data_IF_478836950098
#
_entry.id   IF_478836950098
#
_cell.length_a   1.000
_cell.length_b   1.000
_cell.length_c   1.000
_cell.angle_alpha   90.00
_cell.angle_beta   90.00
_cell.angle_gamma   90.00
#
_symmetry.space_group_name_H-M   'P 1'
#
loop_
_entity.id
_entity.type
_entity.pdbx_description
1 polymer ?
#
# COMPACT_ATOMS: atom_id res chain seq x y z
N UNK A 1 -22.33 -4.96 1.83
CA UNK A 1 -23.15 -4.71 2.54
C UNK A 1 -23.55 -6.25 3.24
N UNK A 2 -23.36 -7.14 2.66
CA UNK A 2 -23.88 -8.61 3.18
C UNK A 2 -22.88 -8.98 4.66
N UNK A 3 -21.73 -8.84 4.72
CA UNK A 3 -20.63 -9.05 5.69
C UNK A 3 -20.99 -8.87 6.73
N UNK A 4 -21.11 -7.15 6.66
CA UNK A 4 -21.40 -6.08 7.70
C UNK A 4 -22.89 -6.77 8.17
N UNK A 5 -23.76 -6.70 7.62
CA UNK A 5 -25.69 -7.46 8.23
C UNK A 5 -25.02 -8.33 9.68
N UNK A 6 -23.80 -9.68 8.55
CA UNK A 6 -23.66 -10.96 9.02
C UNK A 6 -23.03 -10.29 10.79
N UNK A 7 -22.38 -9.96 10.59
CA UNK A 7 -21.72 -9.26 11.86
C UNK A 7 -22.36 -8.31 12.87
N UNK A 8 -23.50 -7.60 12.25
CA UNK A 8 -24.44 -7.24 12.90
C UNK A 8 -25.67 -8.05 13.86
N UNK A 9 -25.68 -9.15 13.06
CA UNK A 9 -26.65 -10.23 13.77
C UNK A 9 -26.10 -11.71 14.24
N UNK A 10 -24.66 -11.95 13.63
CA UNK A 10 -24.24 -13.32 14.58
C UNK A 10 -22.42 -12.76 14.55
N UNK A 11 -22.30 -11.12 14.42
CA UNK A 11 -21.25 -10.83 15.31
C UNK A 11 -20.93 -11.09 16.60
N UNK A 12 -19.91 -11.07 17.54
CA UNK A 12 -19.23 -10.65 19.02
C UNK A 12 -18.79 -10.03 19.26
N UNK A 13 -18.89 -9.27 20.74
CA UNK A 13 -18.22 -8.19 20.81
C UNK A 13 -18.19 -6.63 20.34
N UNK A 14 -17.05 -6.31 20.46
CA UNK A 14 -17.00 -4.64 19.81
C UNK A 14 -17.40 -4.76 18.06
N UNK A 15 -16.78 -5.62 17.32
CA UNK A 15 -17.15 -6.18 16.07
C UNK A 15 -19.17 -6.02 15.94
N UNK A 16 -19.47 -6.57 16.55
CA UNK A 16 -21.00 -6.19 16.48
C UNK A 16 -21.61 -4.99 16.66
N UNK A 17 -20.93 -4.13 17.94
CA UNK A 17 -21.80 -2.96 17.87
C UNK A 17 -20.91 -1.86 16.64
N UNK A 18 -20.13 -1.95 16.40
CA UNK A 18 -19.45 -1.15 15.19
C UNK A 18 -20.34 -1.65 13.62
N UNK A 19 -20.45 -2.84 13.74
CA UNK A 19 -20.79 -3.29 11.95
C UNK A 19 -21.84 -2.47 11.78
N UNK A 20 -22.96 -2.06 12.63
CA UNK A 20 -24.31 -0.95 12.69
C UNK A 20 -24.07 0.25 11.73
N UNK A 21 -22.86 1.16 12.57
CA UNK A 21 -22.32 2.09 12.17
C UNK A 21 -21.33 1.97 10.50
N UNK A 22 -20.69 1.22 10.34
CA UNK A 22 -19.94 0.98 9.38
C UNK A 22 -21.31 0.23 7.92
N UNK A 23 -22.26 -0.03 8.42
CA UNK A 23 -22.89 -0.74 7.65
C UNK A 23 -23.88 0.54 6.76
N UNK A 24 -23.99 1.51 7.19
CA UNK A 24 -24.91 2.90 7.08
C UNK A 24 -23.68 3.81 5.97
N UNK A 25 -22.31 3.53 6.62
CA UNK A 25 -21.59 4.17 5.91
C UNK A 25 -20.95 3.58 4.60
N UNK A 26 -20.72 2.67 4.68
CA UNK A 26 -20.65 1.52 3.58
C UNK A 26 -21.96 1.84 2.61
N UNK A 27 -23.21 1.81 2.84
CA UNK A 27 -24.38 1.60 2.00
C UNK A 27 -24.91 3.15 1.64
N UNK A 28 -24.63 4.52 2.43
CA UNK A 28 -24.78 5.65 1.73
C UNK A 28 -23.94 6.27 1.65
N UNK A 29 -22.73 6.26 2.24
CA UNK A 29 -21.59 6.77 1.77
C UNK A 29 -20.98 6.08 0.38
N UNK A 30 -20.65 4.86 0.41
CA UNK A 30 -20.38 4.01 -0.62
C UNK A 30 -18.53 3.44 -0.44
N UNK A 31 -18.52 3.73 1.03
CA UNK A 31 -16.99 3.58 0.92
C UNK A 31 -16.88 1.87 1.58
N UNK A 32 -16.70 1.44 0.69
CA UNK A 32 -15.75 -0.28 0.49
C UNK A 32 -14.66 -0.54 1.20
N UNK A 33 -14.18 0.02 2.06
CA UNK A 33 -12.95 -0.14 2.35
C UNK A 33 -13.21 -0.25 4.07
N UNK A 34 -14.61 0.23 4.45
CA UNK A 34 -14.84 0.25 6.11
C UNK A 34 -15.42 -1.34 6.20
N UNK A 35 -15.31 -2.23 5.42
CA UNK A 35 -15.44 -3.80 6.06
C UNK A 35 -14.28 -4.67 5.54
N UNK A 36 -13.11 -3.70 5.38
CA UNK A 36 -12.10 -4.36 5.41
C UNK A 36 -11.30 -4.99 6.54
N UNK A 37 -11.64 -4.55 7.91
CA UNK A 37 -11.19 -4.51 9.27
C UNK A 37 -12.16 -6.31 9.50
N UNK A 38 -13.23 -5.91 9.07
CA UNK A 38 -14.26 -7.61 9.15
C UNK A 38 -13.73 -8.38 8.96
N UNK A 39 -12.90 -8.60 7.08
CA UNK A 39 -12.32 -9.05 6.85
C UNK A 39 -11.04 -10.25 7.22
N UNK A 40 -9.98 -8.80 7.92
CA UNK A 40 -8.89 -9.40 8.32
C UNK A 40 -9.39 -10.10 9.63
N UNK A 41 -10.26 -9.73 10.32
CA UNK A 41 -10.81 -10.46 11.54
C UNK A 41 -10.52 -11.98 11.52
N UNK A 42 -11.40 -12.18 10.25
CA UNK A 42 -11.69 -13.53 9.49
C UNK A 42 -11.44 -13.50 8.11
N UNK A 43 -10.38 -14.02 7.62
CA UNK A 43 -10.06 -14.35 5.93
C UNK A 43 -11.06 -15.12 5.77
N UNK A 44 -11.37 -16.67 6.23
CA UNK A 44 -12.48 -17.23 5.33
C UNK A 44 -13.50 -16.36 4.70
N UNK A 45 -13.67 -15.00 4.99
CA UNK A 45 -15.07 -14.20 4.71
C UNK A 45 -14.54 -13.67 3.27
N UNK A 46 -13.50 -13.88 2.78
CA UNK A 46 -13.21 -13.70 1.44
C UNK A 46 -13.94 -14.20 0.20
N UNK A 47 -14.08 -15.50 0.74
CA UNK A 47 -15.30 -16.52 0.40
C UNK A 47 -16.24 -15.97 -0.20
N UNK A 48 -16.63 -15.07 1.47
CA UNK A 48 -18.15 -14.36 1.10
C UNK A 48 -18.42 -13.22 0.23
N UNK A 49 -16.65 -12.54 0.00
CA UNK A 49 -17.09 -11.33 -0.78
C UNK A 49 -16.91 -11.78 -2.54
N UNK A 50 -16.20 -12.81 -2.34
CA UNK A 50 -16.50 -12.98 -3.95
C UNK A 50 -17.24 -14.01 -4.47
N UNK A 51 -18.51 -14.64 -3.78
CA UNK A 51 -19.42 -15.49 -4.41
C UNK A 51 -20.06 -14.27 -3.86
N UNK A 52 -20.87 -13.30 -3.47
CA UNK A 52 -21.53 -11.85 -3.33
C UNK A 52 -21.37 -11.39 -5.02
N UNK A 53 -20.46 -11.32 -5.25
CA UNK A 53 -19.58 -10.44 -6.09
C UNK A 53 -19.70 -11.13 -7.39
N UNK A 54 -19.50 -12.05 -7.40
CA UNK A 54 -19.83 -13.45 -8.80
C UNK A 54 -21.38 -13.29 -8.99
N UNK A 55 -22.27 -13.49 -8.34
CA UNK A 55 -23.76 -13.69 -7.98
C UNK A 55 -23.79 -12.32 -8.68
N UNK A 56 -24.20 -11.03 -8.15
CA UNK A 56 -24.17 -9.57 -8.36
C UNK A 56 -23.48 -9.49 -10.10
N UNK A 57 -22.56 -9.52 -10.71
CA UNK A 57 -22.05 -10.02 -12.02
C UNK A 57 -22.87 -10.52 -12.70
N UNK A 58 -23.44 -11.67 -12.57
CA UNK A 58 -24.30 -12.67 -12.94
C UNK A 58 -25.66 -12.14 -13.28
N UNK A 59 -25.95 -11.80 -12.03
CA UNK A 59 -27.66 -11.39 -12.32
C UNK A 59 -27.16 -10.11 -13.00
N UNK A 60 -26.97 -9.18 -13.15
CA UNK A 60 -26.62 -8.36 -14.18
C UNK A 60 -26.31 -8.52 -15.66
N UNK A 61 -25.46 -10.18 -15.61
CA UNK A 61 -25.42 -10.24 -17.20
C UNK A 61 -26.83 -11.35 -17.47
N UNK A 62 -27.77 -11.92 -16.91
CA UNK A 62 -28.75 -12.69 -16.95
C UNK A 62 -29.74 -11.06 -17.08
N UNK A 63 -30.12 -10.32 -16.03
CA UNK A 63 -31.09 -9.22 -16.42
C UNK A 63 -30.60 -7.98 -17.43
N UNK A 64 -29.60 -8.25 -18.34
CA UNK A 64 -28.78 -6.83 -19.18
C UNK A 64 -29.15 -5.84 -18.15
N UNK A 65 -28.85 -5.81 -17.29
CA UNK A 65 -27.64 -4.40 -16.07
C UNK A 65 -26.99 -4.36 -16.05
N UNK A 66 -26.45 -2.50 -15.78
CA UNK A 66 -25.05 -2.42 -15.87
C UNK A 66 -25.13 -0.74 -15.23
N UNK A 67 -24.29 -0.31 -15.42
CA UNK A 67 -24.05 1.68 -15.10
C UNK A 67 -23.77 1.95 -16.40
N UNK A 68 -24.38 3.14 -16.43
CA UNK A 68 -23.52 4.43 -17.55
C UNK A 68 -22.25 4.38 -17.62
N UNK A 69 -21.95 4.76 -16.35
CA UNK A 69 -20.37 5.15 -15.99
C UNK A 69 -20.01 4.36 -14.32
N UNK A 70 -18.66 4.11 -14.09
CA UNK A 70 -18.57 3.55 -12.89
C UNK A 70 -19.12 4.37 -11.70
N UNK A 71 -19.41 4.22 -11.09
CA UNK A 71 -19.99 5.06 -9.69
C UNK A 71 -19.15 5.26 -8.73
N UNK A 72 -18.78 6.51 -8.51
CA UNK A 72 -17.70 6.65 -7.77
C UNK A 72 -18.76 8.20 -6.75
N UNK A 73 -18.77 7.92 -5.03
CA UNK A 73 -18.50 6.87 -4.43
C UNK A 73 -19.39 5.18 -4.51
N UNK A 74 -19.21 4.09 -4.07
CA UNK A 74 -19.43 3.26 -4.50
C UNK A 74 -21.07 3.08 -4.18
N UNK A 75 -21.65 4.21 -3.31
CA UNK A 75 -22.40 4.28 -2.49
C UNK A 75 -24.09 3.71 -3.45
N UNK A 76 -25.21 3.24 -2.75
CA UNK A 76 -26.57 2.76 -3.37
C UNK A 76 -27.20 4.12 -4.21
N UNK A 77 -27.13 5.19 -3.59
CA UNK A 77 -27.76 6.37 -4.42
C UNK A 77 -26.47 7.25 -5.43
N UNK A 78 -25.33 6.53 -5.83
CA UNK A 78 -24.77 6.50 -6.65
C UNK A 78 -24.84 5.56 -8.18
N UNK A 79 -24.97 4.66 -7.66
CA UNK A 79 -24.94 3.26 -8.37
C UNK A 79 -26.77 3.34 -8.86
N UNK A 80 -27.64 3.99 -7.96
CA UNK A 80 -29.28 4.36 -8.81
C UNK A 80 -29.12 5.38 -9.24
N UNK A 81 -28.09 6.55 -9.29
CA UNK A 81 -28.25 7.62 -10.39
C UNK A 81 -27.63 7.55 -11.58
N UNK A 82 -26.30 6.38 -11.45
CA UNK A 82 -26.14 5.84 -12.49
C UNK A 82 -26.17 4.98 -13.46
N UNK A 83 -27.67 4.93 -12.97
CA UNK A 83 -28.58 3.60 -13.43
C UNK A 83 -29.18 3.80 -14.72
N UNK A 84 -29.38 3.33 -15.58
CA UNK A 84 -29.98 3.82 -17.05
C UNK A 84 -31.58 3.54 -16.91
N UNK A 85 -33.02 4.43 -17.48
CA UNK A 85 -33.58 4.11 -17.77
C UNK A 85 -34.05 2.64 -18.09
N UNK A 86 -35.24 1.93 -17.55
CA UNK A 86 -35.16 0.33 -17.98
C UNK A 86 -33.98 -0.59 -17.07
N UNK A 87 -33.11 -0.18 -16.78
CA UNK A 87 -32.56 -1.38 -15.74
C UNK A 87 -32.43 -1.29 -14.21
N UNK A 88 -32.79 -0.15 -14.05
CA UNK A 88 -33.21 -0.56 -12.69
C UNK A 88 -33.28 -1.57 -11.54
N UNK A 89 -34.27 -2.63 -12.29
CA UNK A 89 -35.12 -3.62 -11.85
C UNK A 89 -33.54 -4.58 -11.94
N UNK A 90 -32.87 -4.98 -13.08
CA UNK A 90 -31.27 -5.60 -13.04
C UNK A 90 -30.72 -5.21 -12.14
N UNK A 91 -30.21 -4.30 -11.91
CA UNK A 91 -29.51 -3.77 -10.95
C UNK A 91 -29.83 -3.48 -9.64
N UNK A 92 -31.45 -3.22 -8.73
CA UNK A 92 -31.39 -3.37 -7.88
C UNK A 92 -31.47 -5.34 -6.92
N UNK A 93 -32.37 -6.19 -7.93
CA UNK A 93 -32.21 -7.34 -8.06
C UNK A 93 -30.67 -8.15 -7.90
N UNK A 94 -29.91 -7.18 -8.57
CA UNK A 94 -28.20 -7.75 -8.59
C UNK A 94 -27.57 -7.25 -7.15
N UNK A 95 -27.97 -6.20 -7.08
CA UNK A 95 -27.63 -5.33 -5.08
C UNK A 95 -27.95 -6.94 -4.39
N UNK A 96 -29.35 -6.49 -4.77
CA UNK A 96 -30.02 -7.78 -3.34
C UNK A 96 -29.63 -9.42 -3.26
N UNK A 97 -29.12 -9.44 -4.14
CA UNK A 97 -29.25 -11.32 -4.69
C UNK A 97 -27.41 -11.32 -4.18
N UNK A 98 -26.56 -10.11 -4.34
CA UNK A 98 -25.36 -10.40 -4.18
C UNK A 98 -25.06 -9.95 -2.37
N UNK A 99 -26.01 -9.08 -1.80
CA UNK A 99 -26.27 -8.99 -0.79
C UNK A 99 -26.44 -10.48 0.00
N UNK A 100 -27.50 -11.04 -0.54
CA UNK A 100 -27.93 -11.87 0.37
C UNK A 100 -27.12 -13.20 -0.01
N UNK A 101 -26.16 -13.07 -1.36
CA UNK A 101 -25.57 -14.57 -0.98
C UNK A 101 -24.26 -14.54 0.01
N UNK A 102 -23.94 -12.92 -0.16
CA UNK A 102 -22.48 -13.01 0.79
C UNK A 102 -23.32 -12.91 2.21
N UNK A 103 -24.15 -12.60 2.66
CA UNK A 103 -24.24 -12.77 3.93
C UNK A 103 -25.16 -14.19 3.90
N UNK A 104 -25.76 -15.09 3.80
CA UNK A 104 -25.55 -16.26 4.33
C UNK A 104 -24.54 -17.00 4.13
N UNK A 105 -23.47 -16.86 3.35
CA UNK A 105 -22.22 -17.79 3.08
C UNK A 105 -21.70 -16.61 4.68
N UNK A 106 -21.54 -15.75 4.82
CA UNK A 106 -20.53 -14.73 6.09
C UNK A 106 -21.35 -15.02 7.29
N UNK A 107 -22.93 -15.24 7.24
CA UNK A 107 -23.26 -16.17 8.31
C UNK A 107 -23.02 -17.45 9.07
N UNK A 108 -22.98 -18.48 7.92
CA UNK A 108 -22.32 -19.70 7.95
C UNK A 108 -20.68 -19.37 8.53
N UNK A 109 -20.14 -19.02 7.80
CA UNK A 109 -18.67 -18.89 8.37
C UNK A 109 -18.31 -18.44 9.83
N UNK A 110 -19.56 -17.19 10.26
CA UNK A 110 -18.94 -17.07 11.30
C UNK A 110 -19.65 -17.57 12.80
N UNK A 111 -21.21 -18.24 12.35
CA UNK A 111 -21.37 -19.74 12.94
C UNK A 111 -20.45 -20.38 13.38
N UNK A 112 -19.43 -20.99 12.47
CA UNK A 112 -18.77 -22.22 12.27
C UNK A 112 -17.59 -21.80 12.81
N UNK A 113 -17.09 -20.94 12.89
CA UNK A 113 -16.15 -20.01 13.27
C UNK A 113 -16.21 -19.83 14.86
N UNK A 114 -15.56 -20.58 15.88
CA UNK A 114 -14.96 -19.88 17.21
C UNK A 114 -14.06 -18.89 16.86
N UNK A 115 -14.49 -17.45 16.52
CA UNK A 115 -13.84 -16.50 16.81
C UNK A 115 -13.42 -15.84 18.23
N UNK A 116 -12.17 -16.21 18.26
CA UNK A 116 -12.12 -15.95 19.91
C UNK A 116 -12.51 -14.37 20.11
N UNK A 117 -13.20 -14.11 21.11
CA UNK A 117 -13.99 -13.06 21.71
C UNK A 117 -13.09 -11.65 21.48
N UNK A 118 -11.38 -11.93 21.70
CA UNK A 118 -10.67 -11.06 20.87
C UNK A 118 -10.11 -10.25 20.07
N UNK A 119 -10.61 -10.75 19.04
CA UNK A 119 -10.22 -10.54 17.42
C UNK A 119 -10.62 -9.05 17.97
N UNK A 120 -9.90 -8.30 18.34
CA UNK A 120 -9.71 -6.55 18.05
C UNK A 120 -10.20 -5.44 16.88
N UNK A 121 -11.43 -5.50 16.98
CA UNK A 121 -11.69 -4.35 15.52
C UNK A 121 -10.95 -3.09 15.42
N UNK A 122 -10.10 -2.85 17.12
CA UNK A 122 -9.32 -1.53 16.63
C UNK A 122 -8.14 -2.10 16.20
N UNK A 123 -7.45 -2.79 16.54
CA UNK A 123 -6.20 -3.60 16.33
C UNK A 123 -6.20 -3.84 14.25
N UNK A 124 -7.17 -4.73 14.04
CA UNK A 124 -7.66 -4.64 12.72
C UNK A 124 -8.11 -3.45 11.78
N UNK A 125 -8.16 -2.59 12.54
CA UNK A 125 -8.88 -1.39 11.99
C UNK A 125 -7.30 -0.74 11.39
N UNK A 126 -6.51 -0.37 12.53
CA UNK A 126 -5.00 -0.33 12.51
C UNK A 126 -4.40 -0.86 11.07
N UNK A 127 -4.58 -2.22 11.16
CA UNK A 127 -3.94 -2.96 9.91
C UNK A 127 -3.92 -2.54 8.57
N UNK A 128 -5.06 -2.32 8.67
CA UNK A 128 -6.47 -1.58 7.57
C UNK A 128 -5.40 -0.06 7.06
N UNK A 129 -5.34 0.44 8.06
CA UNK A 129 -4.37 2.15 8.35
C UNK A 129 -3.19 1.36 7.73
N UNK A 130 -2.28 1.05 8.33
CA UNK A 130 -1.14 0.76 7.79
C UNK A 130 -1.14 -0.17 5.93
N UNK A 131 -1.42 -1.02 6.10
CA UNK A 131 -1.46 -1.35 4.30
C UNK A 131 -2.33 -0.62 3.89
N UNK A 132 -2.81 0.50 3.93
CA UNK A 132 -3.48 1.69 2.84
C UNK A 132 -2.27 2.49 3.14
N UNK A 133 -1.36 3.15 3.88
CA UNK A 133 -0.47 3.92 3.86
C UNK A 133 0.98 3.53 3.40
N UNK A 134 0.84 2.02 3.24
CA UNK A 134 1.80 1.37 2.65
C UNK A 134 2.06 1.50 1.37
N UNK A 135 0.61 1.04 0.95
CA UNK A 135 -0.04 1.26 -0.63
C UNK A 135 -0.02 2.83 -1.08
N UNK A 136 0.02 3.55 -0.06
CA UNK A 136 0.22 5.02 -0.45
C UNK A 136 0.94 5.91 -0.47
N UNK A 137 2.88 4.75 -0.50
CA UNK A 137 3.85 4.79 -0.55
C UNK A 137 3.91 6.02 1.15
N UNK A 138 3.08 6.06 2.09
CA UNK A 138 3.50 6.83 3.19
C UNK A 138 4.07 6.05 4.31
N UNK A 139 4.81 4.58 4.00
CA UNK A 139 5.59 3.76 5.14
C UNK A 139 7.12 4.65 5.29
N UNK A 140 6.90 4.79 6.57
CA UNK A 140 8.35 5.28 7.33
C UNK A 140 9.23 4.29 6.63
N UNK A 141 10.27 5.00 6.60
CA UNK A 141 11.68 4.07 6.32
C UNK A 141 11.35 3.66 7.67
N UNK A 142 11.68 2.11 7.97
CA UNK A 142 12.22 1.27 9.29
C UNK A 142 14.09 2.08 9.26
N UNK A 143 13.75 3.01 10.14
CA UNK A 143 15.46 3.52 10.59
C UNK A 143 16.17 2.83 11.81
N UNK A 144 16.13 1.68 11.14
CA UNK A 144 16.85 0.51 11.61
C UNK A 144 18.59 0.94 10.77
N UNK A 145 19.21 1.14 11.17
CA UNK A 145 20.80 1.39 10.18
C UNK A 145 20.93 2.70 9.00
N UNK A 146 20.55 3.70 9.71
CA UNK A 146 21.00 4.86 8.30
C UNK A 146 22.02 5.71 9.17
N UNK A 147 22.64 4.91 10.13
CA UNK A 147 23.82 5.98 10.73
C UNK A 147 24.97 5.58 9.63
N UNK A 148 24.63 5.83 8.49
CA UNK A 148 26.76 6.32 7.57
C UNK A 148 26.34 7.24 6.53
N UNK A 149 27.33 8.23 6.45
CA UNK A 149 27.44 8.94 5.67
C UNK A 149 27.11 8.92 4.39
N UNK A 150 25.49 9.58 3.32
CA UNK A 150 25.16 9.95 2.29
C UNK A 150 26.07 10.36 1.24
N UNK A 151 26.82 11.71 2.02
CA UNK A 151 27.46 12.68 1.57
C UNK A 151 28.83 12.54 0.49
N UNK A 152 28.68 11.40 0.12
CA UNK A 152 29.98 10.95 -0.87
C UNK A 152 29.36 9.74 -1.93
N UNK A 153 27.99 9.11 -1.36
CA UNK A 153 27.05 8.36 -2.56
C UNK A 153 26.98 9.00 -3.92
N UNK A 154 28.25 8.20 -4.60
CA UNK A 154 27.94 8.53 -6.26
C UNK A 154 27.52 7.19 -7.14
N UNK A 155 27.06 6.08 -6.79
CA UNK A 155 27.21 4.94 -7.41
C UNK A 155 25.85 4.16 -6.82
N UNK A 156 24.58 4.28 -7.22
CA UNK A 156 23.21 3.60 -6.30
C UNK A 156 22.69 2.08 -7.54
N UNK A 157 22.88 1.25 -7.20
CA UNK A 157 21.94 -0.11 -7.25
C UNK A 157 21.10 -0.42 -7.05
N UNK A 158 19.69 -1.04 -7.97
CA UNK A 158 18.60 -0.96 -7.58
C UNK A 158 18.75 -2.81 -8.17
N UNK A 159 18.99 -3.41 -6.65
CA UNK A 159 19.09 -4.58 -7.37
C UNK A 159 17.75 -6.03 -7.02
N UNK A 160 17.72 -6.60 -7.40
CA UNK A 160 16.51 -7.83 -7.04
C UNK A 160 17.09 -9.30 -8.12
N UNK A 161 16.31 -10.25 -7.77
CA UNK A 161 17.28 -11.72 -7.66
C UNK A 161 17.28 -11.84 -9.54
N UNK A 162 16.59 -11.37 -10.56
CA UNK A 162 16.86 -11.58 -11.84
C UNK A 162 17.12 -10.29 -11.95
N UNK A 163 17.15 -9.33 -11.96
CA UNK A 163 17.80 -7.75 -11.80
C UNK A 163 16.62 -7.27 -13.32
N UNK A 164 15.65 -7.82 -13.70
CA UNK A 164 14.78 -7.00 -14.91
C UNK A 164 14.19 -6.55 -15.07
N UNK A 165 13.24 -6.51 -13.41
CA UNK A 165 11.81 -6.80 -13.26
C UNK A 165 11.66 -5.32 -12.23
N UNK A 166 11.09 -5.64 -10.84
CA UNK A 166 11.12 -4.50 -9.90
C UNK A 166 12.46 -3.59 -10.42
N UNK A 167 13.79 -4.48 -9.95
CA UNK A 167 14.59 -3.35 -9.85
C UNK A 167 14.55 -2.56 -11.54
N UNK A 168 14.35 -2.92 -12.50
CA UNK A 168 14.22 -2.02 -13.59
C UNK A 168 13.58 -0.82 -13.27
N UNK A 169 12.60 -0.91 -12.87
CA UNK A 169 11.04 -0.33 -12.74
C UNK A 169 11.96 0.72 -11.81
N UNK A 170 12.31 0.92 -10.30
CA UNK A 170 12.38 1.44 -9.62
C UNK A 170 14.09 1.86 -9.86
N UNK A 171 14.88 1.61 -10.70
CA UNK A 171 16.22 2.54 -11.24
C UNK A 171 15.39 3.42 -12.31
N UNK A 172 14.63 3.22 -12.91
CA UNK A 172 14.13 4.11 -13.81
C UNK A 172 13.54 5.33 -12.80
N UNK A 173 12.70 5.39 -12.13
CA UNK A 173 12.15 6.36 -11.22
C UNK A 173 13.41 6.83 -10.79
N UNK A 174 13.82 6.02 -9.60
CA UNK A 174 15.28 6.82 -8.62
C UNK A 174 15.79 7.73 -10.32
N UNK A 175 16.10 7.39 -10.88
CA UNK A 175 17.16 7.55 -12.26
C UNK A 175 16.41 9.12 -12.49
N UNK A 176 15.30 8.92 -12.77
CA UNK A 176 14.43 10.36 -13.37
C UNK A 176 14.20 11.39 -12.57
N UNK A 177 13.98 11.14 -10.78
CA UNK A 177 14.13 11.95 -9.71
C UNK A 177 15.50 12.68 -9.59
N UNK A 178 16.41 11.46 -9.80
CA UNK A 178 17.80 12.64 -9.38
C UNK A 178 18.71 13.53 -10.51
N UNK A 179 18.07 12.98 -11.74
CA UNK A 179 18.26 13.96 -12.79
C UNK A 179 17.32 14.88 -12.40
N UNK A 180 16.17 15.48 -12.57
CA UNK A 180 15.24 15.98 -12.02
C UNK A 180 15.90 16.93 -11.24
N UNK A 181 16.40 16.50 -9.70
CA UNK A 181 17.10 17.30 -8.98
C UNK A 181 19.01 17.92 -9.05
N UNK A 182 19.10 18.00 -10.35
CA UNK A 182 20.64 17.93 -10.77
C UNK A 182 21.41 17.36 -9.93
N UNK A 183 21.42 16.31 -9.63
CA UNK A 183 22.36 15.24 -9.19
C UNK A 183 23.18 14.69 -10.43
N UNK A 184 23.56 15.57 -11.14
CA UNK A 184 24.41 15.05 -12.32
C UNK A 184 25.77 13.72 -12.22
N UNK A 185 26.07 13.93 -10.78
CA UNK A 185 27.13 13.00 -10.67
C UNK A 185 27.05 12.11 -9.59
N UNK A 186 25.84 11.63 -9.46
CA UNK A 186 24.87 10.12 -9.50
C UNK A 186 24.57 9.33 -10.18
N UNK A 187 25.31 8.52 -10.72
CA UNK A 187 25.01 7.11 -11.59
C UNK A 187 23.91 6.21 -10.85
N UNK A 188 22.74 5.82 -11.53
CA UNK A 188 21.77 5.08 -11.04
C UNK A 188 21.51 3.92 -11.65
N UNK A 189 21.76 2.58 -11.52
CA UNK A 189 21.62 1.08 -12.80
C UNK A 189 20.79 0.24 -11.96
N UNK A 190 20.35 -0.67 -12.47
CA UNK A 190 19.99 -2.02 -11.88
C UNK A 190 20.54 -3.03 -12.20
N UNK A 191 20.54 -4.29 -11.19
CA UNK A 191 21.74 -5.32 -11.39
C UNK A 191 20.68 -6.50 -10.85
N UNK A 192 21.40 -7.91 -11.33
CA UNK A 192 20.62 -8.66 -10.22
C UNK A 192 21.87 -8.89 -9.06
N UNK A 193 21.18 -9.52 -7.99
CA UNK A 193 21.74 -9.59 -6.46
C UNK A 193 23.44 -9.79 -6.81
N UNK A 194 23.60 -11.13 -7.58
CA UNK A 194 24.56 -11.88 -7.56
C UNK A 194 25.66 -11.31 -8.55
N UNK A 195 25.40 -9.82 -9.27
CA UNK A 195 26.01 -8.96 -10.09
C UNK A 195 26.64 -7.92 -9.61
N UNK A 196 26.49 -8.11 -7.89
CA UNK A 196 26.98 -6.31 -7.46
C UNK A 196 28.10 -6.40 -7.31
N UNK A 197 28.21 -5.00 -7.82
CA UNK A 197 30.39 -4.42 -8.20
C UNK A 197 30.50 -4.57 -6.28
N UNK A 198 31.62 -4.41 -6.08
CA UNK A 198 31.96 -4.50 -4.79
C UNK A 198 32.13 -2.85 -4.57
N UNK A 199 32.17 -2.30 -5.45
CA UNK A 199 32.45 -0.41 -5.28
C UNK A 199 31.57 0.17 -5.69
N UNK A 200 29.87 0.09 -5.02
CA UNK A 200 28.75 0.13 -5.00
C UNK A 200 28.98 0.96 -3.36
N UNK A 201 28.07 2.05 -3.75
CA UNK A 201 28.20 2.99 -2.77
C UNK A 201 26.51 2.51 -1.75
N UNK A 202 25.32 2.08 -2.57
CA UNK A 202 24.28 2.25 -2.50
C UNK A 202 23.62 1.24 -2.77
N UNK A 203 23.22 0.69 -2.68
CA UNK A 203 22.28 -0.46 -2.90
C UNK A 203 20.83 -0.56 -2.46
N UNK A 204 20.01 -0.67 -3.30
CA UNK A 204 18.29 -0.82 -2.94
C UNK A 204 17.58 -1.87 -3.35
N UNK A 205 16.93 -2.87 -2.39
CA UNK A 205 16.56 -3.69 -2.73
C UNK A 205 14.90 -4.41 -2.41
N UNK A 206 14.26 -5.13 -2.38
CA UNK A 206 13.13 -5.36 -1.68
C UNK A 206 13.50 -5.61 -0.30
N UNK A 207 12.44 -5.47 0.69
CA UNK A 207 12.99 -6.30 1.83
C UNK A 207 13.22 -7.61 2.20
N UNK A 208 12.89 -8.87 1.37
CA UNK A 208 13.12 -10.22 1.76
C UNK A 208 14.26 -10.41 0.68
N UNK A 209 15.23 -9.40 -0.16
CA UNK A 209 16.31 -9.98 -0.62
C UNK A 209 17.51 -8.89 -0.04
N UNK A 210 17.29 -7.86 1.01
CA UNK A 210 17.89 -7.62 1.37
C UNK A 210 19.21 -7.92 2.37
N UNK A 211 19.07 -9.44 2.74
CA UNK A 211 20.09 -10.03 3.86
C UNK A 211 21.07 -10.72 2.75
N UNK A 212 20.54 -10.53 1.07
CA UNK A 212 21.48 -11.96 0.32
C UNK A 212 21.80 -10.64 -0.03
N UNK A 213 21.73 -9.24 -0.49
CA UNK A 213 22.67 -8.05 -0.48
C UNK A 213 23.54 -8.15 0.10
N UNK A 214 23.09 -7.85 1.55
CA UNK A 214 24.37 -7.49 2.79
C UNK A 214 25.18 -8.85 2.51
N UNK A 215 24.87 -10.16 2.37
CA UNK A 215 26.02 -10.89 2.75
C UNK A 215 27.12 -10.62 0.94
N UNK A 216 26.39 -10.18 0.23
CA UNK A 216 27.53 -10.33 -0.90
C UNK A 216 28.41 -9.13 -1.09
N UNK A 217 27.38 -7.85 -0.61
CA UNK A 217 28.64 -6.44 -0.18
C UNK A 217 28.22 -5.94 0.82
N UNK A 218 28.66 -6.31 1.63
CA UNK A 218 28.44 -6.42 3.23
C UNK A 218 28.93 -4.35 4.25
N UNK A 219 30.50 -4.22 2.93
CA UNK A 219 30.52 -2.29 3.09
C UNK A 219 29.48 -1.85 2.30
N UNK A 220 28.87 -1.75 1.59
CA UNK A 220 28.32 -1.19 0.93
C UNK A 220 26.93 -0.65 1.96
N UNK A 221 26.03 0.58 1.46
CA UNK A 221 24.80 1.23 2.54
C UNK A 221 24.07 0.30 1.64
N UNK A 222 22.63 -0.12 2.26
CA UNK A 222 21.71 -1.13 2.03
C UNK A 222 20.28 -0.62 2.28
N UNK A 223 19.49 0.07 1.55
CA UNK A 223 18.01 0.27 1.53
C UNK A 223 16.88 -0.73 1.43
N UNK A 224 15.93 -0.80 1.88
CA UNK A 224 15.09 -2.21 1.70
C UNK A 224 14.10 -1.54 1.17
N UNK A 225 13.39 -1.83 0.51
CA UNK A 225 12.06 -1.15 -0.11
C UNK A 225 10.73 -2.30 0.67
N UNK A 226 9.60 -2.01 0.60
CA UNK A 226 8.43 -2.75 0.59
C UNK A 226 7.64 -2.84 -0.62
N UNK A 227 7.73 -1.65 -1.43
CA UNK A 227 6.90 -1.60 -2.94
C UNK A 227 7.63 -0.98 -3.77
N UNK A 228 8.21 -1.37 -4.45
CA UNK A 228 8.91 -0.74 -6.25
C UNK A 228 7.91 0.48 -6.80
N UNK A 229 6.79 0.54 -6.45
CA UNK A 229 6.47 1.67 -7.13
C UNK A 229 6.25 3.01 -5.87
N UNK A 230 6.55 2.69 -5.27
CA UNK A 230 6.10 3.48 -3.80
C UNK A 230 7.16 5.08 -4.56
N UNK A 231 6.28 5.98 -4.82
CA UNK A 231 6.86 6.93 -5.02
C UNK A 231 7.29 8.03 -4.05
N UNK A 232 6.68 7.99 -3.05
CA UNK A 232 7.17 8.90 -1.66
C UNK A 232 8.19 8.58 -1.03
N UNK A 233 8.55 7.37 -1.00
CA UNK A 233 9.80 6.37 -0.65
C UNK A 233 11.11 7.13 -1.34
N UNK A 234 10.58 6.84 -2.82
CA UNK A 234 11.56 7.72 -3.60
C UNK A 234 11.82 8.84 -3.64
N UNK A 235 11.00 9.73 -3.47
CA UNK A 235 10.88 11.38 -3.17
C UNK A 235 11.82 11.62 -2.00
N UNK A 236 11.62 10.63 -0.99
CA UNK A 236 12.13 11.02 0.44
C UNK A 236 13.76 10.67 0.37
N UNK A 237 14.13 9.97 -0.19
CA UNK A 237 15.15 9.42 -0.44
C UNK A 237 16.32 10.18 -1.48
N UNK A 238 15.44 10.78 -2.68
CA UNK A 238 16.00 11.51 -2.96
C UNK A 238 15.75 13.13 -2.85
N UNK A 239 15.54 13.79 -1.66
CA UNK A 239 15.49 14.76 -0.80
C UNK A 239 16.56 14.65 0.21
N UNK A 240 16.96 13.57 0.63
CA UNK A 240 17.78 13.13 1.41
C UNK A 240 19.07 12.97 1.18
N UNK A 241 19.55 12.35 -0.38
CA UNK A 241 20.56 12.67 -0.97
C UNK A 241 20.75 14.38 -1.67
N UNK A 242 19.69 15.15 -2.41
CA UNK A 242 20.14 16.63 -2.42
C UNK A 242 20.48 17.39 -0.98
N UNK A 243 19.46 16.60 -0.41
CA UNK A 243 20.31 17.81 1.38
C UNK A 243 21.72 17.65 1.66
N UNK A 244 22.30 16.41 1.32
CA UNK A 244 23.60 15.88 2.08
C UNK A 244 24.29 16.38 0.85
N UNK A 245 23.89 16.24 -0.67
CA UNK A 245 25.15 16.77 -1.29
C UNK A 245 25.08 18.23 -1.76
N UNK A 246 24.56 18.95 -1.22
CA UNK A 246 24.45 20.29 -1.16
C UNK A 246 25.42 20.72 -0.21
N UNK A 247 26.78 22.47 -0.78
CA UNK A 247 27.68 22.10 -0.66
C UNK A 247 27.86 22.56 0.32
N UNK A 248 28.80 22.40 1.86
CA UNK A 248 29.48 22.15 2.46
C UNK A 248 30.34 24.25 2.44
N UNK A 249 30.21 24.46 1.29
CA UNK A 249 30.75 25.78 0.66
C UNK A 249 30.93 26.98 1.61
N UNK A 250 30.02 27.30 2.33
CA UNK A 250 29.82 28.17 3.80
C UNK A 250 30.40 28.15 5.10
N UNK A 251 30.74 27.02 5.35
CA UNK A 251 31.06 26.48 6.70
C UNK A 251 32.72 26.83 6.96
N UNK A 252 33.33 26.98 6.38
CA UNK A 252 34.75 27.03 6.64
C UNK A 252 35.57 28.27 6.24
N UNK A 253 34.66 29.03 5.68
CA UNK A 253 35.11 30.88 5.94
C UNK A 253 34.90 31.50 7.40
N UNK A 254 34.18 31.08 8.42
CA UNK A 254 33.80 31.86 9.75
C UNK A 254 35.04 31.66 10.85
N UNK A 255 35.74 30.53 10.74
CA UNK A 255 37.00 30.14 11.53
C UNK A 255 38.54 30.53 10.84
N UNK A 256 38.69 31.54 10.56
CA UNK A 256 40.05 32.14 10.90
C UNK A 256 40.11 32.89 12.10
N UNK A 257 41.02 31.84 12.98
CA UNK A 257 41.83 32.67 14.16
C UNK A 257 42.23 33.96 14.03
N UNK A 258 41.86 34.97 14.26
CA UNK A 258 42.58 36.34 14.43
C UNK A 258 43.74 36.22 15.43
N UNK A 259 44.61 35.83 15.23
CA UNK A 259 46.09 35.74 16.26
C UNK A 259 46.24 36.52 15.77
N UNK A 260 46.97 37.80 16.56
CA UNK A 260 48.39 38.66 17.14
C UNK A 260 48.71 39.58 16.26
N UNK A 261 49.23 40.80 16.27
CA UNK A 261 49.88 41.17 17.31
C UNK A 261 49.28 42.74 17.73
N UNK A 262 49.43 43.73 18.92
CA UNK A 262 50.22 44.38 19.49
C UNK A 262 51.08 45.39 18.14
#
# INVERSE_FOLDING_TARGET
MGILMAYMFFGRGSAKQSAGGAAIIHFLGGIHEIYFPYVLMNPRLILAVILGGMTGVFTLTILNGGLVSPASPGSILAVLAMTPKGAYFANITAIIAAMAVSFIIASILLKTSKVKEDDDIDAATRRVQDMKAESKGASALSAGDVTNDLSHVRKIIVACDAGMGSSAMGAGVLRKKVQDAGLSQISVTNSAINNLPPDVDLVITHRDLTERAMRQVPQAQHISLTNFLDSGLYTSLTERLVARTAPQHQRRESTRPSERQL
#
